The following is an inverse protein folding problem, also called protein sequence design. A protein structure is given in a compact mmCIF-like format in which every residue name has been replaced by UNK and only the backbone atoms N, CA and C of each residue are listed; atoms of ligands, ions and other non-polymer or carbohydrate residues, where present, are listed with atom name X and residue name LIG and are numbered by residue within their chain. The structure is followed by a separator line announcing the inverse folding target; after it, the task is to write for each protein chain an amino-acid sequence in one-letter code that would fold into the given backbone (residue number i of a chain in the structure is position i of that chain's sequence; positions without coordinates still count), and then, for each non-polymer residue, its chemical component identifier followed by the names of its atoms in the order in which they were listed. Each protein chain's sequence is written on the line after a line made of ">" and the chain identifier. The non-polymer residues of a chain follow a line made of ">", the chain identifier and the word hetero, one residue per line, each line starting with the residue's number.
data_IF_657390373261
#
_entry.id   IF_657390373261
#
_cell.length_a   1.000
_cell.length_b   1.000
_cell.length_c   1.000
_cell.angle_alpha   90.00
_cell.angle_beta   90.00
_cell.angle_gamma   90.00
#
_symmetry.space_group_name_H-M   'P 1'
#
loop_
_entity.id
_entity.type
_entity.pdbx_description
1 polymer ?
#
# COMPACT_ATOMS: atom_id res chain seq x y z
N UNK A 1 19.08 -4.51 -9.23
CA UNK A 1 18.93 -4.22 -10.20
C UNK A 1 19.67 -5.05 -11.31
N UNK A 2 19.40 -5.43 -12.40
CA UNK A 2 20.41 -5.61 -13.32
C UNK A 2 21.00 -4.57 -14.12
N UNK A 3 20.92 -3.62 -14.37
CA UNK A 3 21.52 -2.57 -14.91
C UNK A 3 20.74 -0.98 -14.82
N UNK A 4 21.50 -0.13 -14.21
CA UNK A 4 21.34 1.41 -14.03
C UNK A 4 21.33 2.35 -14.71
N UNK A 5 20.49 2.93 -15.59
CA UNK A 5 20.71 3.83 -16.70
C UNK A 5 21.35 5.33 -15.80
N UNK A 6 22.16 5.54 -16.28
CA UNK A 6 23.39 6.57 -16.13
C UNK A 6 23.05 7.85 -16.50
N UNK A 7 22.04 7.85 -18.02
CA UNK A 7 21.64 9.10 -18.28
C UNK A 7 20.03 8.91 -18.83
N UNK A 8 19.39 9.14 -17.88
CA UNK A 8 17.94 9.07 -18.25
C UNK A 8 17.90 9.90 -19.49
N UNK A 9 16.52 9.42 -20.06
CA UNK A 9 16.18 10.45 -21.31
C UNK A 9 15.03 10.21 -21.45
N UNK A 10 14.12 11.36 -20.48
CA UNK A 10 12.49 11.88 -21.00
C UNK A 10 12.19 13.12 -20.47
N UNK A 11 11.39 13.24 -21.64
CA UNK A 11 11.08 15.05 -21.10
C UNK A 11 10.76 15.24 -19.48
N UNK A 12 10.13 14.44 -19.24
CA UNK A 12 9.99 14.83 -17.81
C UNK A 12 10.99 14.66 -16.37
N UNK A 13 12.27 14.11 -17.08
CA UNK A 13 13.30 13.93 -16.04
C UNK A 13 13.38 14.98 -15.35
N UNK A 14 13.88 15.04 -14.13
CA UNK A 14 14.59 15.93 -13.07
C UNK A 14 15.24 15.87 -12.38
N UNK A 15 16.38 14.30 -11.73
CA UNK A 15 16.92 13.94 -11.35
C UNK A 15 17.34 12.34 -11.79
N UNK A 16 18.38 11.76 -11.94
CA UNK A 16 18.41 10.42 -12.16
C UNK A 16 18.30 9.36 -11.17
N UNK A 17 18.01 8.12 -11.29
CA UNK A 17 17.63 7.11 -10.04
C UNK A 17 18.79 7.41 -9.13
N UNK A 18 20.11 7.59 -9.25
CA UNK A 18 21.05 7.99 -8.34
C UNK A 18 21.04 8.56 -7.05
N UNK A 19 20.79 10.00 -7.79
CA UNK A 19 20.56 11.15 -7.08
C UNK A 19 19.30 10.77 -6.33
N UNK A 20 17.97 10.19 -6.88
CA UNK A 20 16.79 10.26 -5.71
C UNK A 20 17.45 9.23 -4.66
N UNK A 21 18.44 7.63 -4.97
CA UNK A 21 18.53 6.72 -4.39
C UNK A 21 18.98 7.68 -2.68
N UNK A 22 20.28 8.69 -3.26
CA UNK A 22 20.97 9.13 -2.45
C UNK A 22 20.61 10.08 -1.83
N UNK A 23 19.71 11.18 -1.88
CA UNK A 23 18.15 12.18 -1.40
C UNK A 23 17.61 11.80 -0.24
N UNK A 24 16.89 10.19 -0.60
CA UNK A 24 16.03 9.66 0.29
C UNK A 24 16.99 7.97 1.05
N UNK A 25 18.33 8.38 1.08
CA UNK A 25 19.17 7.39 1.82
C UNK A 25 18.85 5.77 1.54
N UNK A 26 18.07 5.57 0.60
CA UNK A 26 17.97 4.42 0.27
C UNK A 26 19.17 3.34 -0.41
N UNK A 27 19.74 2.74 -0.03
CA UNK A 27 20.35 1.86 -0.22
C UNK A 27 20.62 0.80 -1.94
N UNK A 28 20.84 0.50 -2.66
CA UNK A 28 21.14 0.23 -3.85
C UNK A 28 22.23 -0.71 -4.27
N UNK A 29 22.01 -1.79 -5.46
CA UNK A 29 22.64 -2.59 -5.60
C UNK A 29 22.53 -2.45 -6.97
N UNK A 30 23.84 -2.85 -8.45
CA UNK A 30 23.24 -2.77 -9.60
C UNK A 30 24.54 -3.69 -10.17
N UNK A 31 24.23 -4.57 -11.26
CA UNK A 31 24.87 -5.24 -11.93
C UNK A 31 24.62 -6.40 -11.52
N UNK A 32 23.64 -6.61 -10.60
CA UNK A 32 23.34 -8.12 -10.04
C UNK A 32 22.65 -9.04 -11.37
N UNK A 33 22.46 -10.58 -11.24
CA UNK A 33 21.77 -11.73 -12.26
C UNK A 33 20.36 -11.27 -11.38
N UNK A 34 19.25 -10.54 -11.41
CA UNK A 34 18.46 -10.61 -11.09
C UNK A 34 17.09 -11.77 -11.34
N UNK A 35 17.42 -11.96 -12.29
CA UNK A 35 16.38 -13.42 -12.81
C UNK A 35 16.43 -14.45 -12.01
N UNK A 36 18.41 -14.78 -11.48
CA UNK A 36 18.53 -15.94 -10.90
C UNK A 36 17.37 -15.80 -9.45
N UNK A 37 17.57 -14.73 -8.88
CA UNK A 37 17.28 -14.30 -7.38
C UNK A 37 15.57 -14.26 -7.85
N UNK A 38 15.01 -13.63 -9.10
CA UNK A 38 13.07 -13.92 -8.88
C UNK A 38 13.23 -15.30 -8.96
N UNK A 39 14.17 -16.49 -9.77
CA UNK A 39 13.94 -17.74 -9.57
C UNK A 39 13.91 -18.88 -8.00
N UNK A 40 15.17 -17.89 -7.44
CA UNK A 40 15.22 -18.49 -6.14
C UNK A 40 13.72 -18.25 -5.04
N UNK A 41 13.01 -16.78 -5.54
CA UNK A 41 12.21 -16.63 -4.39
C UNK A 41 11.05 -16.85 -4.76
N UNK A 42 11.05 -17.60 -6.30
CA UNK A 42 9.66 -18.40 -7.13
C UNK A 42 9.75 -20.08 -6.11
N UNK A 43 10.94 -20.27 -5.90
CA UNK A 43 11.34 -21.65 -5.88
C UNK A 43 10.96 -21.37 -4.21
N UNK A 44 11.13 -20.55 -3.14
CA UNK A 44 11.30 -20.64 -2.01
C UNK A 44 10.11 -20.07 -1.06
N UNK A 45 9.73 -19.28 -1.86
CA UNK A 45 8.70 -18.36 -1.46
C UNK A 45 9.73 -16.83 -1.07
N UNK A 46 8.86 -16.30 -0.17
CA UNK A 46 9.50 -14.88 0.59
C UNK A 46 10.44 -15.36 1.37
N UNK A 47 11.66 -14.26 1.03
CA UNK A 47 13.44 -14.83 1.49
C UNK A 47 13.37 -13.66 2.08
N UNK A 48 13.97 -13.48 3.47
CA UNK A 48 14.64 -12.68 3.99
C UNK A 48 16.01 -12.50 3.17
N UNK A 49 16.67 -10.84 3.12
CA UNK A 49 18.00 -10.71 2.01
C UNK A 49 18.60 -9.36 2.88
N UNK A 50 19.67 -9.37 2.90
CA UNK A 50 20.31 -8.00 2.49
C UNK A 50 21.98 -7.89 1.66
N UNK A 51 22.60 -7.00 1.40
CA UNK A 51 23.80 -7.03 1.18
C UNK A 51 24.63 -5.89 2.13
N UNK A 52 25.94 -6.17 1.59
CA UNK A 52 27.06 -5.60 2.15
C UNK A 52 27.80 -5.51 1.04
N UNK A 53 29.08 -4.32 1.36
CA UNK A 53 29.77 -3.97 0.53
C UNK A 53 31.44 -4.70 0.70
N UNK A 54 30.93 -5.28 2.36
CA UNK A 54 32.44 -6.32 2.95
C UNK A 54 31.99 -7.55 2.66
N UNK A 55 33.11 -8.42 2.01
CA UNK A 55 32.93 -9.98 1.92
C UNK A 55 33.03 -10.56 3.51
N UNK A 56 33.96 -10.04 4.28
CA UNK A 56 34.23 -10.37 5.65
C UNK A 56 32.45 -10.15 6.93
N UNK A 57 31.72 -9.55 6.44
CA UNK A 57 30.67 -9.24 7.13
C UNK A 57 29.47 -10.23 6.49
N UNK A 58 29.53 -11.41 5.68
CA UNK A 58 28.04 -11.83 5.09
C UNK A 58 28.00 -13.05 6.06
N UNK A 59 28.92 -13.73 6.92
CA UNK A 59 28.60 -14.42 7.54
C UNK A 59 27.65 -13.77 8.49
N UNK A 60 28.27 -12.99 9.33
CA UNK A 60 27.84 -12.17 10.86
C UNK A 60 26.11 -11.71 10.25
N UNK A 61 26.09 -10.70 8.45
CA UNK A 61 24.59 -10.83 7.66
C UNK A 61 23.77 -11.64 8.14
N UNK A 62 24.20 -12.85 7.59
CA UNK A 62 23.52 -14.31 7.11
C UNK A 62 22.98 -14.67 8.60
N UNK A 63 23.65 -14.42 9.75
CA UNK A 63 23.25 -14.80 10.95
C UNK A 63 22.25 -13.90 11.64
N UNK A 64 22.45 -12.33 11.46
CA UNK A 64 21.37 -11.54 11.75
C UNK A 64 20.06 -11.02 10.84
N UNK A 65 20.18 -12.10 9.80
CA UNK A 65 19.20 -12.28 8.94
C UNK A 65 18.02 -13.81 9.33
N UNK A 66 18.57 -14.35 10.23
CA UNK A 66 17.86 -15.52 10.78
C UNK A 66 17.13 -15.25 11.98
N UNK A 67 17.52 -14.41 12.67
CA UNK A 67 17.25 -13.98 14.05
C UNK A 67 16.44 -12.66 13.93
N UNK A 68 16.56 -11.76 12.72
CA UNK A 68 15.53 -11.02 13.40
C UNK A 68 14.36 -10.98 12.74
N UNK A 69 13.20 -10.58 13.64
CA UNK A 69 11.94 -10.39 12.86
C UNK A 69 11.48 -9.30 12.74
N UNK A 70 11.02 -9.52 11.36
CA UNK A 70 9.78 -8.18 10.71
C UNK A 70 9.15 -7.61 11.63
N UNK A 71 8.95 -5.92 11.76
CA UNK A 71 8.00 -5.36 12.31
C UNK A 71 6.51 -6.32 11.14
N UNK A 72 5.50 -6.16 12.51
CA UNK A 72 4.49 -6.47 11.52
C UNK A 72 3.71 -5.34 11.97
N UNK A 73 3.51 -4.27 12.19
CA UNK A 73 3.13 -3.05 12.58
C UNK A 73 3.36 -2.27 10.98
N UNK A 74 3.32 -2.44 9.86
CA UNK A 74 3.65 -1.89 8.46
C UNK A 74 2.63 -0.83 8.49
N UNK A 75 1.15 -1.59 8.38
CA UNK A 75 0.02 -0.74 8.49
C UNK A 75 0.46 0.83 9.30
N UNK A 76 0.15 0.54 10.62
CA UNK A 76 0.39 1.60 11.95
C UNK A 76 1.36 2.72 10.91
N UNK A 77 2.38 2.30 10.31
CA UNK A 77 3.65 3.12 10.46
C UNK A 77 2.76 4.21 9.30
N UNK A 78 2.16 3.23 8.28
CA UNK A 78 2.05 3.83 6.61
C UNK A 78 0.82 4.63 6.47
N UNK A 79 -0.32 4.30 7.86
CA UNK A 79 -1.58 5.37 7.50
C UNK A 79 -1.50 6.51 8.12
N UNK A 80 -2.34 7.79 7.23
CA UNK A 80 -2.63 8.56 8.19
C UNK A 80 -3.21 8.71 9.56
N UNK A 81 -2.53 9.80 10.34
CA UNK A 81 -2.36 9.74 11.66
C UNK A 81 -3.87 10.66 11.29
N UNK A 82 -4.11 11.66 10.81
CA UNK A 82 -5.71 12.62 11.23
C UNK A 82 -6.52 12.20 9.69
N UNK A 83 -7.38 12.30 10.56
CA UNK A 83 -8.68 12.23 9.11
C UNK A 83 -8.43 13.44 8.50
N UNK A 84 -8.33 13.84 7.08
CA UNK A 84 -8.56 15.07 5.60
C UNK A 84 -9.23 14.37 4.73
N UNK A 85 -9.85 15.76 4.31
CA UNK A 85 -11.02 15.91 3.41
C UNK A 85 -10.12 16.00 1.59
N UNK A 86 -10.40 15.15 0.68
CA UNK A 86 -9.63 15.57 -0.83
C UNK A 86 -11.30 16.06 -1.74
N UNK A 87 -11.57 17.13 -1.96
CA UNK A 87 -12.23 17.75 -2.36
C UNK A 87 -13.01 17.24 -3.90
N UNK A 88 -14.31 16.52 -3.63
CA UNK A 88 -15.05 16.23 -5.06
C UNK A 88 -15.80 17.07 -5.19
N UNK A 89 -17.12 16.74 -6.04
CA UNK A 89 -18.34 17.47 -6.04
C UNK A 89 -19.75 16.46 -5.39
N UNK A 90 -19.59 15.58 -5.74
CA UNK A 90 -21.22 14.59 -5.93
C UNK A 90 -21.72 13.72 -4.54
N UNK A 91 -20.61 12.63 -4.70
CA UNK A 91 -20.86 11.05 -3.72
C UNK A 91 -19.80 11.35 -2.69
N UNK A 92 -20.26 11.43 -1.59
CA UNK A 92 -19.25 11.25 -0.32
C UNK A 92 -18.68 9.53 -0.51
N UNK A 93 -16.92 9.61 -0.44
CA UNK A 93 -16.54 8.05 0.20
C UNK A 93 -15.51 8.19 1.12
N UNK A 94 -15.80 7.44 2.31
CA UNK A 94 -15.07 7.26 3.08
C UNK A 94 -13.90 6.29 2.70
N UNK A 95 -12.54 6.57 2.51
CA UNK A 95 -11.26 5.63 2.68
C UNK A 95 -10.53 5.37 3.46
N UNK A 96 -10.18 3.69 4.03
CA UNK A 96 -9.83 3.44 5.52
C UNK A 96 -8.48 3.39 4.81
N UNK A 97 -7.65 4.18 5.45
CA UNK A 97 -6.17 4.23 4.85
C UNK A 97 -5.36 2.95 5.56
N UNK A 98 -4.82 2.32 4.95
CA UNK A 98 -3.72 0.97 5.30
C UNK A 98 -2.53 1.40 4.96
N UNK A 99 -2.32 2.00 3.86
CA UNK A 99 -1.26 2.28 3.29
C UNK A 99 -1.48 2.87 1.79
N UNK A 100 -2.15 3.43 1.69
CA UNK A 100 -3.13 3.79 0.26
C UNK A 100 -2.14 4.74 -0.67
N UNK A 101 -2.27 4.24 -2.39
CA UNK A 101 -1.66 5.07 -3.34
C UNK A 101 -2.42 6.11 -3.23
N UNK A 102 -1.57 7.14 -3.25
CA UNK A 102 -1.99 8.45 -3.91
C UNK A 102 -3.25 8.69 -5.04
N UNK A 103 -2.71 7.66 -5.93
CA UNK A 103 -3.82 7.80 -7.10
C UNK A 103 -4.97 7.28 -7.10
N UNK A 104 -5.78 6.34 -6.12
CA UNK A 104 -6.29 6.07 -5.67
C UNK A 104 -7.54 7.39 -4.75
N UNK A 105 -7.23 8.05 -4.66
CA UNK A 105 -7.85 9.65 -4.15
C UNK A 105 -7.85 10.11 -5.12
N UNK A 106 -6.99 10.37 -6.33
CA UNK A 106 -6.83 11.08 -7.18
C UNK A 106 -8.49 10.43 -8.44
N UNK A 107 -8.23 9.09 -8.44
CA UNK A 107 -9.39 8.79 -9.48
C UNK A 107 -10.10 8.67 -8.73
N UNK A 108 -10.59 8.87 -7.71
CA UNK A 108 -11.92 8.87 -6.77
C UNK A 108 -12.79 10.33 -7.00
N UNK A 109 -11.74 11.42 -6.90
CA UNK A 109 -11.70 12.88 -6.93
C UNK A 109 -11.81 13.08 -8.58
N UNK A 110 -11.27 12.30 -9.77
CA UNK A 110 -11.81 12.62 -11.07
C UNK A 110 -12.85 11.75 -11.23
N UNK A 111 -14.26 11.20 -11.15
CA UNK A 111 -15.03 10.99 -10.88
C UNK A 111 -16.03 11.57 -10.07
N UNK A 112 -15.45 12.28 -9.37
CA UNK A 112 -16.52 13.28 -8.23
C UNK A 112 -17.10 12.91 -7.16
N UNK A 113 -15.89 11.87 -7.06
CA UNK A 113 -16.26 11.27 -5.81
C UNK A 113 -15.44 12.68 -4.77
N UNK A 114 -16.44 13.12 -3.41
CA UNK A 114 -15.53 13.64 -2.11
C UNK A 114 -15.08 12.26 -1.29
N UNK A 115 -13.71 12.59 -1.56
CA UNK A 115 -12.94 11.61 -0.48
C UNK A 115 -12.76 11.94 1.17
N UNK A 116 -13.16 11.17 2.24
CA UNK A 116 -12.75 11.05 3.53
C UNK A 116 -11.62 10.54 3.85
N UNK A 117 -10.31 10.50 3.93
CA UNK A 117 -9.45 9.55 4.24
C UNK A 117 -9.50 9.43 6.01
N UNK A 118 -9.68 8.26 6.12
CA UNK A 118 -9.77 8.28 7.60
C UNK A 118 -8.38 7.35 7.85
N UNK A 119 -7.76 7.16 9.26
CA UNK A 119 -7.22 6.59 9.66
C UNK A 119 -7.50 4.46 9.62
N UNK A 120 -6.61 3.71 9.57
CA UNK A 120 -6.87 2.08 9.67
C UNK A 120 -7.66 1.84 10.79
N UNK A 121 -7.65 3.01 12.12
CA UNK A 121 -8.24 2.55 13.98
C UNK A 121 -9.69 3.27 13.49
N UNK A 122 -9.91 3.68 12.59
CA UNK A 122 -11.32 4.27 12.73
C UNK A 122 -12.41 3.00 12.94
N UNK A 123 -13.20 3.22 13.30
CA UNK A 123 -14.75 2.50 13.45
C UNK A 123 -15.47 2.36 12.87
N UNK A 124 -15.99 1.19 12.26
CA UNK A 124 -17.12 1.18 11.69
C UNK A 124 -18.70 1.86 11.87
N UNK A 125 -18.55 2.32 13.24
CA UNK A 125 -19.86 3.40 13.65
C UNK A 125 -19.10 4.86 12.98
N UNK A 126 -18.31 5.02 13.66
CA UNK A 126 -17.66 6.56 13.08
C UNK A 126 -17.64 7.03 11.73
N UNK A 127 -17.46 5.89 10.77
CA UNK A 127 -17.57 5.56 9.69
C UNK A 127 -19.38 5.60 9.27
N UNK A 128 -19.84 4.85 9.30
CA UNK A 128 -21.21 4.83 9.80
C UNK A 128 -22.42 6.60 9.65
N UNK A 129 -21.30 6.91 11.19
CA UNK A 129 -22.35 8.48 11.29
C UNK A 129 -21.67 9.45 10.67
N UNK A 130 -20.51 9.43 9.68
CA UNK A 130 -20.42 10.41 8.46
C UNK A 130 -21.55 10.44 7.72
N UNK A 131 -22.34 9.02 7.13
CA UNK A 131 -23.13 8.81 6.33
C UNK A 131 -23.14 9.06 4.86
N UNK A 132 -21.58 8.29 4.71
CA UNK A 132 -21.52 8.25 3.20
C UNK A 132 -21.90 7.11 2.30
N UNK A 133 -21.61 7.34 0.36
CA UNK A 133 -22.64 6.97 0.00
C UNK A 133 -21.64 5.70 -0.72
N UNK A 134 -20.65 5.37 0.08
CA UNK A 134 -19.52 4.73 0.29
C UNK A 134 -18.53 4.11 1.07
N UNK A 135 -17.93 3.08 0.92
CA UNK A 135 -16.72 3.25 1.82
C UNK A 135 -15.68 1.95 1.05
N UNK A 136 -14.87 2.75 1.30
CA UNK A 136 -13.49 2.09 0.45
C UNK A 136 -12.36 1.70 1.38
N UNK A 137 -11.89 0.10 1.51
CA UNK A 137 -10.55 -0.38 2.04
C UNK A 137 -9.43 -0.14 0.57
N UNK A 138 -8.31 0.62 1.36
CA UNK A 138 -7.03 0.87 0.46
C UNK A 138 -6.59 -0.23 0.49
N UNK A 139 -5.23 -0.55 -0.46
CA UNK A 139 -4.51 -1.42 0.14
C UNK A 139 -3.34 -1.17 1.15
N UNK A 140 -2.75 -2.19 1.63
CA UNK A 140 -1.95 -1.80 2.43
C UNK A 140 -0.60 -2.78 2.81
N UNK A 141 0.33 -2.74 3.24
CA UNK A 141 1.90 -3.41 3.33
C UNK A 141 1.26 -4.38 4.40
N UNK A 142 2.40 -6.00 4.54
CA UNK A 142 1.84 -7.09 5.19
C UNK A 142 0.49 -8.08 4.89
N UNK A 143 0.73 -8.52 6.13
CA UNK A 143 -0.23 -9.83 6.37
C UNK A 143 -1.57 -9.24 7.17
N UNK A 144 -2.85 -9.35 5.94
CA UNK A 144 -4.36 -8.56 6.49
C UNK A 144 -4.71 -9.10 7.51
N UNK A 145 -4.36 -10.67 7.70
CA UNK A 145 -4.82 -11.14 8.88
C UNK A 145 -4.20 -10.69 10.18
N UNK A 146 -3.00 -10.01 9.91
CA UNK A 146 -2.23 -9.09 11.20
C UNK A 146 -2.52 -7.96 11.66
N UNK A 147 -3.63 -7.48 10.85
CA UNK A 147 -3.98 -6.05 11.08
C UNK A 147 -5.18 -6.25 12.07
N UNK A 148 -5.37 -5.58 13.21
CA UNK A 148 -6.62 -5.63 14.01
C UNK A 148 -6.59 -3.87 13.53
N UNK A 149 -7.90 -3.83 12.36
CA UNK A 149 -8.41 -3.24 11.84
C UNK A 149 -9.74 -3.00 12.84
N UNK A 150 -10.15 -1.86 13.06
CA UNK A 150 -11.25 -1.27 14.02
C UNK A 150 -12.88 -1.50 13.03
N UNK A 151 -12.75 -2.26 11.83
CA UNK A 151 -14.00 -2.82 10.70
C UNK A 151 -14.22 -4.24 11.37
N UNK A 152 -14.66 -5.02 11.49
CA UNK A 152 -14.96 -6.33 11.68
C UNK A 152 -14.95 -6.74 10.42
N UNK A 153 -13.88 -7.90 10.23
CA UNK A 153 -14.05 -8.83 9.04
C UNK A 153 -15.75 -9.03 8.25
N UNK A 154 -16.42 -8.99 9.60
CA UNK A 154 -18.35 -9.37 8.82
C UNK A 154 -18.72 -8.25 8.18
N UNK A 155 -18.70 -8.81 7.03
CA UNK A 155 -19.30 -7.79 5.48
C UNK A 155 -20.87 -7.53 5.94
N UNK A 156 -21.34 -8.62 7.23
CA UNK A 156 -22.99 -7.90 7.71
C UNK A 156 -23.16 -6.63 7.69
N UNK A 157 -22.12 -6.07 8.60
CA UNK A 157 -22.54 -4.54 9.04
C UNK A 157 -22.77 -3.65 8.45
N UNK A 158 -22.23 -3.71 7.37
CA UNK A 158 -22.05 -2.31 5.91
C UNK A 158 -23.29 -2.26 4.99
N UNK A 159 -24.43 -3.91 4.84
CA UNK A 159 -24.80 -4.06 3.82
C UNK A 159 -26.60 -3.70 3.97
N UNK A 160 -26.65 -2.94 4.96
CA UNK A 160 -27.92 -2.08 5.26
C UNK A 160 -28.13 -0.77 4.44
N UNK A 161 -26.91 0.20 4.54
CA UNK A 161 -27.25 1.71 4.24
C UNK A 161 -25.87 2.20 3.28
N UNK A 162 -24.62 1.34 3.00
CA UNK A 162 -23.42 1.76 2.17
C UNK A 162 -22.96 1.07 0.96
N UNK A 163 -22.26 1.46 0.05
CA UNK A 163 -21.65 0.33 -1.32
C UNK A 163 -20.38 0.25 -0.24
N UNK A 164 -19.49 -0.89 -0.36
CA UNK A 164 -18.36 -1.58 0.02
C UNK A 164 -17.16 -1.67 -1.15
N UNK A 165 -16.53 -0.88 -1.29
CA UNK A 165 -15.30 -1.05 -2.48
C UNK A 165 -14.45 -1.81 -1.61
N UNK A 166 -13.99 -2.82 -2.12
CA UNK A 166 -12.04 -3.55 -2.35
C UNK A 166 -11.71 -3.72 -3.09
N UNK A 167 -9.98 -3.36 -3.20
CA UNK A 167 -9.29 -3.33 -4.35
C UNK A 167 -8.71 -4.78 -3.84
N UNK A 168 -8.59 -5.96 -4.54
CA UNK A 168 -8.20 -7.26 -4.30
C UNK A 168 -7.11 -7.40 -5.27
N UNK A 169 -5.87 -8.28 -5.04
CA UNK A 169 -4.71 -8.45 -5.80
C UNK A 169 -5.05 -8.92 -7.09
N UNK A 170 -6.38 -9.83 -7.36
CA UNK A 170 -6.72 -9.64 -9.16
C UNK A 170 -7.49 -8.66 -9.08
N UNK A 171 -7.06 -8.12 -10.40
CA UNK A 171 -7.80 -6.50 -11.15
C UNK A 171 -9.43 -6.06 -11.25
N UNK A 172 -10.18 -7.18 -10.18
CA UNK A 172 -11.75 -7.08 -10.23
C UNK A 172 -12.00 -6.33 -8.58
N UNK A 173 -12.75 -5.26 -9.14
CA UNK A 173 -13.46 -4.49 -8.09
C UNK A 173 -14.18 -5.33 -7.64
N UNK A 174 -14.30 -5.51 -6.26
CA UNK A 174 -15.24 -6.42 -5.77
C UNK A 174 -16.00 -5.53 -5.25
N UNK A 175 -17.26 -5.58 -5.98
CA UNK A 175 -18.31 -4.68 -5.67
C UNK A 175 -19.51 -5.25 -4.86
N UNK A 176 -19.61 -4.85 -3.54
CA UNK A 176 -20.89 -5.07 -2.53
C UNK A 176 -22.08 -3.82 -2.91
N UNK A 177 -22.77 -4.24 -4.00
CA UNK A 177 -23.78 -2.78 -4.30
C UNK A 177 -24.95 -3.43 -4.24
N UNK A 178 -25.91 -2.82 -3.51
CA UNK A 178 -27.13 -2.69 -4.39
C UNK A 178 -27.35 -1.57 -5.44
N UNK A 179 -27.90 -1.81 -6.31
CA UNK A 179 -28.88 -1.18 -7.25
C UNK A 179 -29.16 0.33 -7.10
N UNK A 180 -27.61 1.07 -7.98
CA UNK A 180 -27.83 2.19 -8.80
C UNK A 180 -26.30 2.52 -9.94
N UNK A 181 -26.53 1.64 -10.36
CA UNK A 181 -25.57 2.10 -11.96
C UNK A 181 -26.50 1.52 -12.82
N UNK A 182 -27.19 2.19 -13.05
CA UNK A 182 -28.13 3.02 -14.50
C UNK A 182 -26.79 4.64 -14.77
#
# INVERSE_FOLDING_TARGET
>A
MKEASAHPSNFRQQKTLHDVLELHQIPGIAGVDTRSITRKIRQHGVLKAGFTDRKEDIDQLVKHLQQVELPKNEVEIVSTKTPYVSTGKDLSVVLVDFGKKQNIVRELNVRGCNVTVVPYTTTAEEILAMAPDGVMLSNGPGNPEVVECAIPNDSRNFRENSVLWYLSRTSTFCIISRSKLI
#
